data_IF_574289820299
#
_entry.id   IF_574289820299
#
_cell.length_a   1.000
_cell.length_b   1.000
_cell.length_c   1.000
_cell.angle_alpha   90.00
_cell.angle_beta   90.00
_cell.angle_gamma   90.00
#
_symmetry.space_group_name_H-M   'P 1'
#
loop_
_entity.id
_entity.type
_entity.pdbx_description
1 polymer ?
#
# COMPACT_ATOMS: atom_id res chain seq x y z
N UNK A 1 50.26 6.33 17.49
CA UNK A 1 49.66 5.87 16.16
C UNK A 1 48.29 7.14 16.55
N UNK A 2 48.48 7.88 15.86
CA UNK A 2 47.02 8.78 14.99
C UNK A 2 46.85 9.21 13.71
N UNK A 3 45.97 8.32 13.51
CA UNK A 3 45.51 8.57 12.03
C UNK A 3 44.49 9.64 11.94
N UNK A 4 45.71 10.60 11.70
CA UNK A 4 45.16 11.90 10.76
C UNK A 4 43.87 11.72 10.32
N UNK A 5 42.50 12.57 9.92
CA UNK A 5 41.61 11.86 8.93
C UNK A 5 42.27 12.79 7.47
N UNK A 6 42.68 12.36 6.15
CA UNK A 6 42.91 12.95 5.18
C UNK A 6 41.57 13.51 4.79
N UNK A 7 41.77 14.92 3.63
CA UNK A 7 40.72 15.51 3.25
C UNK A 7 40.61 14.25 1.66
N UNK A 8 41.29 13.23 1.47
CA UNK A 8 40.94 12.21 1.01
C UNK A 8 39.53 11.75 1.18
N UNK A 9 39.58 11.01 2.37
CA UNK A 9 38.73 10.65 3.34
C UNK A 9 37.38 10.74 3.05
N UNK A 10 37.16 11.75 3.17
CA UNK A 10 35.75 13.08 3.17
C UNK A 10 34.79 12.63 1.60
N UNK A 11 36.10 13.15 0.75
CA UNK A 11 35.53 13.00 -0.66
C UNK A 11 35.11 11.22 -0.80
N UNK A 12 35.75 10.08 -0.34
CA UNK A 12 35.66 8.88 -0.82
C UNK A 12 34.22 8.30 0.02
N UNK A 13 33.47 9.07 0.84
CA UNK A 13 32.58 8.76 1.84
C UNK A 13 31.41 8.96 1.21
N UNK A 14 31.12 10.32 0.52
CA UNK A 14 30.18 10.51 -0.08
C UNK A 14 30.24 10.30 -1.62
N UNK A 15 31.01 10.25 -2.66
CA UNK A 15 31.05 10.16 -3.73
C UNK A 15 31.23 8.99 -4.59
N UNK A 16 31.48 7.80 -4.11
CA UNK A 16 31.59 6.34 -4.43
C UNK A 16 30.51 5.26 -4.30
N UNK A 17 29.39 5.43 -3.44
CA UNK A 17 28.35 5.04 -3.20
C UNK A 17 26.89 6.07 -3.67
N UNK A 18 26.11 5.87 -4.41
CA UNK A 18 25.34 6.73 -4.95
C UNK A 18 24.19 5.71 -3.37
N UNK A 19 24.09 6.31 -2.14
CA UNK A 19 23.48 6.45 -1.19
C UNK A 19 21.88 6.26 -2.21
N UNK A 20 21.41 5.31 -2.47
CA UNK A 20 20.00 5.21 -2.30
C UNK A 20 19.25 6.30 -1.28
N UNK A 21 18.57 7.83 -2.14
CA UNK A 21 18.70 8.84 -1.12
C UNK A 21 17.55 8.16 -0.19
N UNK A 22 17.75 7.87 1.09
CA UNK A 22 17.02 7.47 2.16
C UNK A 22 15.51 7.65 2.50
N UNK A 23 15.19 9.05 1.46
CA UNK A 23 13.90 9.58 1.68
C UNK A 23 13.03 9.12 0.27
N UNK A 24 13.92 8.32 -0.77
CA UNK A 24 13.93 7.86 -2.07
C UNK A 24 13.28 6.28 -2.09
N UNK A 25 13.59 5.87 -1.22
CA UNK A 25 13.47 4.50 -0.27
C UNK A 25 12.21 4.57 0.20
N UNK A 26 12.29 5.42 1.02
CA UNK A 26 11.08 5.65 1.76
C UNK A 26 9.71 5.77 0.75
N UNK A 27 9.68 6.73 -0.13
CA UNK A 27 8.87 7.02 -1.05
C UNK A 27 8.25 5.83 -1.68
N UNK A 28 8.95 5.45 -2.50
CA UNK A 28 8.83 4.01 -2.76
C UNK A 28 8.69 2.61 -2.03
N UNK A 29 8.46 2.40 -0.87
CA UNK A 29 7.82 1.58 0.07
C UNK A 29 6.47 2.38 0.05
N UNK A 30 6.20 3.29 0.48
CA UNK A 30 5.26 3.78 0.33
C UNK A 30 4.25 3.68 -0.60
N UNK A 31 4.61 4.25 -1.29
CA UNK A 31 3.71 4.50 -3.44
C UNK A 31 3.89 2.60 -3.58
N UNK A 32 4.89 1.91 -3.70
CA UNK A 32 4.45 0.06 -3.79
C UNK A 32 3.13 -0.03 -3.21
N UNK A 33 3.33 0.24 -1.40
CA UNK A 33 1.97 -0.39 -0.96
C UNK A 33 0.60 0.18 -0.46
N UNK A 34 0.81 1.67 -1.33
CA UNK A 34 -0.74 2.19 -1.92
C UNK A 34 -0.95 1.64 -3.31
N UNK A 35 -0.52 1.13 -4.64
CA UNK A 35 -0.56 0.47 -5.28
C UNK A 35 -1.33 -0.94 -5.68
N UNK A 36 -0.51 -1.49 -4.77
CA UNK A 36 -0.68 -2.64 -4.55
C UNK A 36 -1.93 -2.69 -4.40
N UNK A 37 -2.62 -1.85 -3.09
CA UNK A 37 -4.39 -2.24 -2.35
C UNK A 37 -4.83 -1.33 -3.50
N UNK A 38 -4.95 -0.63 -4.29
CA UNK A 38 -5.64 0.09 -5.45
C UNK A 38 -5.99 -1.02 -6.42
N UNK A 39 -4.30 -1.85 -6.43
CA UNK A 39 -4.87 -3.01 -7.67
C UNK A 39 -5.81 -3.92 -7.32
N UNK A 40 -5.59 -4.48 -5.52
CA UNK A 40 -6.69 -5.21 -5.24
C UNK A 40 -8.26 -4.93 -5.27
N UNK A 41 -7.93 -3.85 -4.86
CA UNK A 41 -9.46 -3.17 -5.21
C UNK A 41 -10.43 -2.80 -6.58
N UNK A 42 -9.38 -2.37 -7.68
CA UNK A 42 -9.65 -2.56 -8.42
C UNK A 42 -10.25 -4.27 -9.44
N UNK A 43 -8.98 -4.81 -9.02
CA UNK A 43 -9.71 -6.07 -9.36
C UNK A 43 -10.73 -6.85 -8.81
N UNK A 44 -11.05 -6.88 -7.78
CA UNK A 44 -12.23 -7.00 -6.87
C UNK A 44 -13.52 -6.30 -7.07
N UNK A 45 -13.53 -4.54 -7.81
CA UNK A 45 -14.51 -3.94 -8.04
C UNK A 45 -14.91 -4.64 -9.75
N UNK A 46 -13.47 -4.84 -10.59
CA UNK A 46 -13.94 -5.21 -11.94
C UNK A 46 -14.48 -6.90 -11.97
N UNK A 47 -14.09 -7.86 -11.10
CA UNK A 47 -14.97 -8.75 -10.66
C UNK A 47 -16.38 -8.78 -10.48
N UNK A 48 -16.62 -8.16 -9.24
CA UNK A 48 -18.24 -7.64 -9.14
C UNK A 48 -18.93 -7.16 -10.41
N UNK A 49 -18.25 -6.16 -11.32
CA UNK A 49 -18.90 -5.43 -12.34
C UNK A 49 -18.93 -6.57 -13.48
N UNK A 50 -17.86 -7.39 -14.11
CA UNK A 50 -18.16 -8.86 -15.15
C UNK A 50 -18.36 -9.74 -14.73
N UNK A 51 -18.82 -10.62 -13.36
CA UNK A 51 -19.73 -11.70 -12.90
C UNK A 51 -20.75 -11.32 -12.37
N UNK A 52 -21.08 -10.23 -12.67
CA UNK A 52 -22.86 -9.77 -11.99
C UNK A 52 -22.91 -9.95 -10.62
N UNK A 53 -22.72 -9.51 -9.49
CA UNK A 53 -23.07 -9.39 -8.17
C UNK A 53 -22.84 -11.03 -7.56
N UNK A 54 -21.98 -12.15 -7.93
CA UNK A 54 -22.22 -13.22 -6.45
C UNK A 54 -21.38 -12.82 -5.86
N UNK A 55 -22.86 -12.11 -4.75
CA UNK A 55 -22.37 -11.83 -3.62
C UNK A 55 -22.50 -13.50 -2.86
N UNK A 56 -21.36 -13.62 -2.22
CA UNK A 56 -20.93 -14.38 -1.32
C UNK A 56 -22.28 -14.04 -0.49
N UNK A 57 -23.12 -15.00 -0.49
CA UNK A 57 -24.08 -15.39 0.70
C UNK A 57 -23.43 -15.54 2.25
N UNK A 58 -22.64 -14.65 2.85
CA UNK A 58 -22.30 -14.72 4.01
C UNK A 58 -22.30 -13.02 5.04
N UNK A 59 -23.02 -12.49 4.93
CA UNK A 59 -23.81 -11.17 5.59
C UNK A 59 -24.71 -11.58 6.80
N UNK A 60 -24.44 -12.17 7.93
CA UNK A 60 -25.78 -12.01 9.13
C UNK A 60 -26.13 -10.16 9.03
N UNK A 61 -27.58 -10.22 9.64
CA UNK A 61 -27.19 -8.87 9.30
C UNK A 61 -28.34 -7.79 8.57
N UNK A 62 -29.25 -8.57 7.79
CA UNK A 62 -30.37 -8.17 7.58
C UNK A 62 -31.46 -8.52 8.00
N UNK A 63 -32.29 -8.10 9.26
CA UNK A 63 -33.43 -8.01 9.55
C UNK A 63 -34.56 -7.14 8.64
N UNK A 64 -35.80 -8.35 8.45
CA UNK A 64 -36.41 -8.13 7.53
C UNK A 64 -37.53 -6.57 8.27
N UNK A 65 -37.73 -6.01 7.66
CA UNK A 65 -38.54 -4.85 8.01
C UNK A 65 -40.07 -5.27 8.33
N UNK A 66 -40.54 -5.49 9.83
CA UNK A 66 -41.57 -5.78 10.58
C UNK A 66 -43.04 -5.17 9.89
N UNK A 67 -43.30 -6.02 8.91
CA UNK A 67 -44.69 -5.64 8.59
C UNK A 67 -45.71 -5.66 9.51
N UNK A 68 -46.00 -3.78 9.75
CA UNK A 68 -47.32 -3.51 10.54
C UNK A 68 -48.55 -4.03 9.70
N UNK A 69 -49.30 -4.97 10.20
CA UNK A 69 -50.60 -5.58 9.92
C UNK A 69 -50.96 -5.07 11.02
N UNK A 70 -52.53 -4.83 10.56
CA UNK A 70 -53.66 -4.27 11.73
C UNK A 70 -53.69 -3.09 12.01
N UNK A 71 -54.70 -2.47 11.89
CA UNK A 71 -55.77 -2.16 12.35
C UNK A 71 -57.09 -1.88 11.30
#
# INVERSE_FOLDING_TARGET
>A
MSLRPSPRTEVRRSHYKVAVNAEEGRRRRKDNMVEIRKNRREESLQKKHREGFRTPSNSPLLLPPLSSTRR
#
